data_IF_328098410636
#
_entry.id   IF_328098410636
#
_cell.length_a   1.000
_cell.length_b   1.000
_cell.length_c   1.000
_cell.angle_alpha   90.00
_cell.angle_beta   90.00
_cell.angle_gamma   90.00
#
_symmetry.space_group_name_H-M   'P 1'
#
loop_
_entity.id
_entity.type
_entity.pdbx_description
1 polymer ?
#
# COMPACT_ATOMS: atom_id res chain seq x y z
N UNK A 1 4.08 25.58 -14.55
CA UNK A 1 4.46 26.62 -13.84
C UNK A 1 5.52 26.00 -12.63
N UNK A 2 6.89 26.82 -12.62
CA UNK A 2 7.64 26.48 -11.43
C UNK A 2 7.33 27.23 -10.86
N UNK A 3 7.08 27.40 -9.26
CA UNK A 3 7.04 27.73 -8.16
C UNK A 3 7.79 27.24 -6.91
N UNK A 4 8.18 28.29 -6.32
CA UNK A 4 9.51 28.33 -5.39
C UNK A 4 8.30 28.03 -4.27
N UNK A 5 8.45 27.45 -3.26
CA UNK A 5 7.33 27.16 -1.92
C UNK A 5 8.65 27.02 -0.52
N UNK A 6 9.41 26.99 -0.86
CA UNK A 6 10.42 27.21 -0.22
C UNK A 6 12.02 27.76 0.21
N UNK A 7 12.94 27.71 0.67
CA UNK A 7 14.29 27.47 0.57
C UNK A 7 14.87 26.77 -0.26
N UNK A 8 15.19 26.18 -1.25
CA UNK A 8 15.57 25.45 -1.68
C UNK A 8 14.80 24.29 -1.87
N UNK A 9 13.23 24.50 -2.32
CA UNK A 9 11.94 23.75 -2.39
C UNK A 9 11.25 24.49 -3.46
N UNK A 10 11.00 23.83 -5.06
CA UNK A 10 10.10 24.21 -6.08
C UNK A 10 9.56 22.87 -6.54
N UNK A 11 8.17 23.16 -6.85
CA UNK A 11 7.22 22.83 -7.16
C UNK A 11 6.45 22.89 -8.78
N UNK A 12 6.05 21.56 -9.45
CA UNK A 12 6.10 21.76 -10.55
C UNK A 12 4.65 20.93 -11.32
N UNK A 13 3.88 21.65 -12.26
CA UNK A 13 2.83 21.46 -12.53
C UNK A 13 2.97 21.25 -14.08
N UNK A 14 4.13 21.02 -14.61
CA UNK A 14 4.22 20.01 -15.78
C UNK A 14 4.56 18.68 -16.55
N UNK A 15 4.32 18.38 -17.32
CA UNK A 15 5.01 17.25 -18.12
C UNK A 15 6.04 17.09 -18.29
N UNK A 16 7.01 18.14 -19.04
CA UNK A 16 8.15 17.83 -19.07
C UNK A 16 9.28 17.75 -17.80
N UNK A 17 8.69 18.47 -16.92
CA UNK A 17 9.52 18.07 -15.32
C UNK A 17 9.32 16.84 -14.57
N UNK A 18 7.99 16.39 -14.66
CA UNK A 18 7.74 15.14 -14.29
C UNK A 18 8.46 13.81 -15.19
N UNK A 19 8.82 14.14 -16.63
CA UNK A 19 9.43 13.07 -17.03
C UNK A 19 10.71 12.64 -17.01
N UNK A 20 11.39 13.90 -15.92
CA UNK A 20 12.25 14.26 -15.91
C UNK A 20 12.71 13.67 -14.47
N UNK A 21 11.63 14.46 -13.46
CA UNK A 21 12.32 14.09 -12.13
C UNK A 21 11.68 12.68 -11.93
N UNK A 22 10.33 11.79 -12.27
CA UNK A 22 10.18 10.93 -12.37
C UNK A 22 10.06 9.32 -13.23
N UNK A 23 11.09 9.67 -14.14
CA UNK A 23 11.20 9.01 -14.67
C UNK A 23 12.16 7.20 -14.64
N UNK A 24 11.19 6.32 -15.36
CA UNK A 24 11.48 5.11 -15.05
C UNK A 24 12.74 4.61 -15.25
N UNK A 25 13.20 3.93 -14.33
CA UNK A 25 14.33 3.55 -13.89
C UNK A 25 15.67 4.04 -13.65
N UNK A 26 15.56 5.82 -14.09
CA UNK A 26 16.34 7.10 -13.76
C UNK A 26 15.66 8.25 -13.18
N UNK A 27 14.34 7.93 -12.21
CA UNK A 27 14.12 9.33 -11.18
C UNK A 27 15.23 9.50 -10.42
N UNK A 28 14.71 10.88 -10.05
CA UNK A 28 15.72 11.71 -9.16
C UNK A 28 15.54 10.64 -7.87
N UNK A 29 16.81 10.68 -6.56
CA UNK A 29 17.04 10.40 -5.61
C UNK A 29 16.02 10.68 -4.88
N UNK A 30 14.96 10.26 -3.68
CA UNK A 30 14.10 10.45 -3.11
C UNK A 30 14.52 11.95 -1.80
N UNK A 31 14.21 12.79 -1.81
CA UNK A 31 14.11 13.74 -0.64
C UNK A 31 14.22 13.01 0.98
N UNK A 32 14.44 13.66 1.70
CA UNK A 32 15.30 13.55 3.62
C UNK A 32 13.34 14.16 3.46
N UNK A 33 11.85 14.28 3.41
CA UNK A 33 10.68 14.14 3.11
C UNK A 33 10.43 12.69 3.77
N UNK A 34 11.02 11.78 2.85
CA UNK A 34 10.74 10.45 3.19
C UNK A 34 11.19 9.55 4.64
N UNK A 35 12.33 10.55 5.04
CA UNK A 35 13.08 9.47 6.48
C UNK A 35 11.98 9.39 7.68
N UNK A 36 10.73 10.79 7.90
CA UNK A 36 9.68 9.67 9.16
C UNK A 36 8.75 8.62 8.42
N UNK A 37 8.71 7.81 7.20
CA UNK A 37 8.12 7.37 7.32
C UNK A 37 8.79 5.52 7.48
N UNK A 38 9.64 5.79 8.22
CA UNK A 38 10.58 4.36 8.30
C UNK A 38 11.59 4.70 9.19
N UNK A 39 11.96 3.53 10.23
CA UNK A 39 12.66 3.74 11.35
C UNK A 39 13.69 4.28 10.84
N UNK A 40 14.82 4.72 11.78
CA UNK A 40 16.19 5.47 11.64
C UNK A 40 16.93 4.75 11.65
N UNK A 41 17.05 3.72 11.99
CA UNK A 41 18.45 2.34 12.08
C UNK A 41 17.70 1.32 11.25
N UNK A 42 16.61 1.28 10.19
CA UNK A 42 16.50 0.16 9.83
C UNK A 42 15.21 0.68 8.78
N UNK A 43 16.36 1.64 7.59
CA UNK A 43 14.90 1.82 6.28
C UNK A 43 14.70 0.86 5.62
N UNK A 44 13.59 1.03 5.02
CA UNK A 44 12.70 -0.17 4.30
C UNK A 44 12.63 0.69 2.91
N UNK A 45 11.70 0.06 1.90
CA UNK A 45 11.90 -0.17 0.45
C UNK A 45 10.94 1.47 0.15
N UNK A 46 10.07 2.36 1.28
CA UNK A 46 9.53 3.32 0.74
C UNK A 46 10.19 4.48 1.29
N UNK A 47 10.91 3.96 2.04
CA UNK A 47 11.96 5.47 2.42
C UNK A 47 13.31 5.49 2.54
N UNK A 48 13.93 4.35 2.13
CA UNK A 48 15.47 4.50 1.60
C UNK A 48 15.68 5.43 -0.27
N UNK A 49 15.99 6.10 0.90
CA UNK A 49 16.59 7.43 -0.45
C UNK A 49 18.06 7.00 -1.28
N UNK A 50 18.66 6.07 -1.37
CA UNK A 50 19.96 5.52 -2.06
C UNK A 50 19.42 4.91 -3.27
N UNK A 51 19.61 4.86 -4.51
CA UNK A 51 18.92 4.49 -5.45
C UNK A 51 19.33 2.89 -5.90
N UNK A 52 20.67 2.95 -5.44
CA UNK A 52 21.40 1.73 -5.31
C UNK A 52 20.23 0.64 -4.20
N UNK A 53 20.94 0.91 -3.43
CA UNK A 53 20.52 -0.06 -2.42
C UNK A 53 18.73 -0.08 -2.12
N UNK A 54 17.89 0.99 -2.79
CA UNK A 54 16.29 0.55 -3.00
C UNK A 54 16.06 -0.41 -3.94
N UNK A 55 17.23 -0.18 -5.12
CA UNK A 55 17.06 -1.35 -6.48
C UNK A 55 17.73 -2.84 -6.04
N UNK A 56 18.15 -2.98 -4.37
CA UNK A 56 18.82 -4.09 -3.73
C UNK A 56 17.37 -4.76 -3.60
N UNK A 57 17.39 -3.89 -2.35
CA UNK A 57 15.81 -4.42 -1.69
C UNK A 57 14.61 -4.37 -3.07
N UNK A 58 14.18 -3.65 -3.78
CA UNK A 58 13.12 -3.71 -4.62
C UNK A 58 13.42 -5.38 -5.88
N UNK A 59 14.84 -6.02 -5.61
CA UNK A 59 15.24 -6.94 -6.58
C UNK A 59 14.93 -8.04 -6.11
N UNK A 60 15.02 -8.32 -4.73
CA UNK A 60 15.06 -9.53 -3.62
C UNK A 60 13.46 -9.70 -3.30
N UNK A 61 12.82 -8.66 -3.32
CA UNK A 61 11.09 -8.80 -3.34
C UNK A 61 10.01 -8.91 -4.55
N UNK A 62 10.84 -8.32 -6.07
CA UNK A 62 10.00 -8.34 -7.04
C UNK A 62 9.59 -9.83 -7.47
N UNK A 63 9.78 -11.02 -7.42
CA UNK A 63 8.99 -11.92 -7.99
C UNK A 63 7.94 -12.20 -7.27
N UNK A 64 7.36 -11.46 -5.99
CA UNK A 64 6.08 -11.27 -5.05
C UNK A 64 5.32 -10.67 -5.80
N UNK A 65 5.67 -9.90 -6.59
CA UNK A 65 4.57 -8.71 -7.27
C UNK A 65 4.30 -8.95 -8.81
N UNK A 66 5.00 -9.99 -9.41
CA UNK A 66 4.97 -10.50 -10.50
C UNK A 66 3.60 -10.79 -11.04
N UNK A 67 2.96 -11.06 -12.06
CA UNK A 67 1.71 -11.18 -12.57
C UNK A 67 1.06 -12.70 -12.17
N UNK A 68 2.32 -13.93 -12.16
CA UNK A 68 2.40 -14.94 -12.20
C UNK A 68 2.09 -15.02 -10.32
N UNK A 69 2.14 -14.41 -9.84
CA UNK A 69 2.40 -14.09 -8.43
C UNK A 69 0.74 -13.80 -7.89
N UNK A 70 0.68 -12.43 -8.56
CA UNK A 70 -0.71 -12.07 -8.31
C UNK A 70 -1.82 -12.69 -8.44
N UNK A 71 -1.95 -13.47 -9.71
CA UNK A 71 -2.62 -14.68 -10.04
C UNK A 71 -2.97 -15.41 -9.07
N UNK A 72 -2.10 -16.20 -8.53
CA UNK A 72 -1.80 -16.48 -7.19
C UNK A 72 -2.61 -16.73 -6.35
N UNK A 73 -2.52 -15.33 -5.82
CA UNK A 73 -3.46 -14.68 -4.91
C UNK A 73 -4.60 -14.32 -4.99
N UNK A 74 -5.35 -14.64 -6.26
CA UNK A 74 -6.56 -14.51 -6.58
C UNK A 74 -7.74 -14.51 -5.78
N UNK A 75 -7.80 -16.21 -5.52
CA UNK A 75 -8.68 -16.92 -5.20
C UNK A 75 -9.15 -16.52 -3.22
N UNK A 76 -7.71 -15.78 -3.05
CA UNK A 76 -8.00 -14.80 -1.27
C UNK A 76 -9.00 -13.86 -1.94
N UNK A 77 -8.85 -13.41 -3.01
CA UNK A 77 -9.61 -11.93 -3.20
C UNK A 77 -11.15 -12.28 -3.59
N UNK A 78 -11.37 -13.46 -3.89
CA UNK A 78 -12.58 -14.05 -4.07
C UNK A 78 -12.99 -13.86 -3.16
N UNK A 79 -12.68 -14.89 -2.31
CA UNK A 79 -12.87 -15.61 -0.51
C UNK A 79 -13.58 -13.96 0.24
N UNK A 80 -12.77 -13.06 0.11
CA UNK A 80 -13.15 -11.36 0.77
C UNK A 80 -13.96 -10.94 0.29
N UNK A 81 -14.13 -10.66 -1.32
CA UNK A 81 -15.04 -10.04 -1.97
C UNK A 81 -16.60 -10.88 -1.98
N UNK A 82 -16.81 -12.50 -1.36
CA UNK A 82 -17.75 -13.14 -1.10
C UNK A 82 -18.25 -12.61 0.48
N UNK A 83 -17.40 -12.54 1.38
CA UNK A 83 -17.75 -11.38 2.58
C UNK A 83 -18.57 -10.21 2.49
N UNK A 84 -17.53 -9.55 1.71
CA UNK A 84 -18.23 -7.97 1.48
C UNK A 84 -19.69 -8.00 0.79
N UNK A 85 -19.69 -9.19 -0.03
CA UNK A 85 -21.30 -8.84 -0.62
C UNK A 85 -22.15 -9.52 0.18
N UNK A 86 -21.81 -10.99 0.86
CA UNK A 86 -22.32 -10.84 2.44
C UNK A 86 -23.22 -9.68 2.94
N UNK A 87 -22.09 -9.57 4.11
CA UNK A 87 -21.79 -8.01 4.39
C UNK A 87 -23.07 -6.75 4.07
N UNK A 88 -22.74 -6.77 2.46
CA UNK A 88 -23.29 -5.62 2.36
C UNK A 88 -25.28 -5.86 1.78
N UNK A 89 -25.06 -7.02 1.82
CA UNK A 89 -26.51 -7.87 1.69
C UNK A 89 -27.17 -7.45 3.04
N UNK A 90 -26.28 -8.30 4.05
CA UNK A 90 -26.68 -8.01 5.59
C UNK A 90 -27.34 -6.79 5.93
N UNK A 91 -26.49 -5.57 5.53
CA UNK A 91 -27.16 -4.10 5.98
C UNK A 91 -28.16 -3.79 5.14
N UNK A 92 -28.17 -3.78 4.22
CA UNK A 92 -29.39 -3.68 3.26
C UNK A 92 -30.80 -4.72 3.91
N UNK A 93 -30.67 -5.60 4.35
CA UNK A 93 -32.05 -6.37 5.05
C UNK A 93 -32.20 -5.65 6.48
N UNK A 94 -31.29 -5.50 6.33
CA UNK A 94 -31.85 -4.47 8.47
C UNK A 94 -31.63 -3.44 8.24
N UNK A 95 -31.97 -2.49 7.06
CA UNK A 95 -31.74 -1.26 6.65
C UNK A 95 -30.85 -0.53 7.54
N UNK A 96 -29.70 -1.14 7.89
CA UNK A 96 -28.52 0.01 8.02
C UNK A 96 -27.86 0.89 7.47
N UNK A 97 -27.59 1.88 8.34
CA UNK A 97 -26.95 3.04 7.26
C UNK A 97 -24.95 2.83 8.03
N UNK A 98 -24.70 2.48 6.76
CA UNK A 98 -22.73 2.86 7.15
C UNK A 98 -22.13 3.46 6.58
N UNK A 99 -20.54 3.61 7.68
CA UNK A 99 -19.92 4.53 7.05
C UNK A 99 -18.97 3.74 6.07
N UNK A 100 -19.52 3.35 4.87
CA UNK A 100 -19.25 3.12 3.69
C UNK A 100 -17.48 3.14 3.47
N UNK A 101 -16.92 4.47 2.93
CA UNK A 101 -15.65 4.40 3.19
C UNK A 101 -15.06 3.74 4.31
N UNK A 102 -14.92 3.95 5.48
CA UNK A 102 -14.28 3.05 6.51
C UNK A 102 -15.01 1.55 6.23
N UNK A 103 -16.07 1.17 6.27
CA UNK A 103 -16.70 -0.34 5.48
C UNK A 103 -15.43 -0.80 4.66
N UNK A 104 -14.74 -0.13 3.72
CA UNK A 104 -14.01 -0.03 2.15
C UNK A 104 -12.67 -0.79 2.58
N UNK A 105 -11.98 0.49 3.40
CA UNK A 105 -11.25 0.35 4.41
C UNK A 105 -11.25 -1.34 5.02
N UNK A 106 -11.75 -2.09 5.99
CA UNK A 106 -11.94 -3.10 6.38
C UNK A 106 -12.04 -4.11 5.45
N UNK A 107 -12.42 -4.28 4.35
CA UNK A 107 -12.13 -4.90 3.08
C UNK A 107 -10.50 -5.09 2.50
N UNK A 108 -10.43 -3.68 2.32
CA UNK A 108 -8.62 -3.38 2.04
C UNK A 108 -8.13 -4.05 3.21
N UNK A 109 -7.80 -3.93 4.14
CA UNK A 109 -7.00 -4.42 4.88
C UNK A 109 -7.33 -6.31 5.28
N UNK A 110 -8.82 -6.79 5.10
CA UNK A 110 -8.75 -8.77 5.16
C UNK A 110 -8.24 -8.75 4.02
N UNK A 111 -8.38 -8.30 2.66
CA UNK A 111 -7.89 -8.52 1.29
C UNK A 111 -6.57 -8.73 1.49
N UNK A 112 -5.25 -7.88 1.81
CA UNK A 112 -4.45 -7.44 2.01
C UNK A 112 -3.68 -8.82 3.04
N UNK A 113 -4.01 -8.46 4.24
CA UNK A 113 -4.32 -9.72 5.31
C UNK A 113 -4.67 -11.46 4.70
N UNK A 114 -5.14 -11.55 3.93
CA UNK A 114 -5.48 -12.89 3.16
C UNK A 114 -3.56 -13.08 1.81
N UNK A 115 -3.82 -12.08 1.09
CA UNK A 115 -2.79 -12.08 0.22
C UNK A 115 -1.44 -12.02 0.78
N UNK A 116 -1.07 -11.49 1.89
CA UNK A 116 0.51 -11.13 2.39
C UNK A 116 0.75 -12.22 3.57
N UNK A 117 -0.46 -12.41 4.53
CA UNK A 117 -0.06 -13.55 5.74
C UNK A 117 -1.47 -14.74 5.41
N UNK A 118 -1.93 -15.08 4.69
CA UNK A 118 -3.00 -15.91 4.33
C UNK A 118 -3.87 -16.06 5.26
N UNK A 119 -4.29 -15.04 5.97
CA UNK A 119 -5.57 -14.95 6.44
C UNK A 119 -6.13 -13.13 7.01
N UNK A 120 -7.63 -13.15 6.74
CA UNK A 120 -7.74 -12.04 6.96
C UNK A 120 -7.78 -11.40 8.45
N UNK A 121 -8.22 -10.47 9.23
CA UNK A 121 -7.90 -9.81 9.83
C UNK A 121 -9.15 -9.78 10.55
N UNK A 122 -10.28 -10.04 9.62
CA UNK A 122 -11.80 -10.27 10.40
C UNK A 122 -12.88 -9.49 10.92
N UNK A 123 -12.41 -7.73 10.35
CA UNK A 123 -12.77 -6.36 10.35
C UNK A 123 -14.06 -6.25 9.70
N UNK A 124 -14.25 -7.17 8.16
CA UNK A 124 -15.65 -6.55 7.32
C UNK A 124 -16.98 -7.73 8.20
N UNK A 125 -16.36 -8.84 9.24
CA UNK A 125 -17.76 -9.70 9.97
C UNK A 125 -17.62 -8.78 10.90
N UNK A 126 -16.79 -8.07 11.55
CA UNK A 126 -17.15 -7.20 13.34
C UNK A 126 -17.34 -6.08 12.79
N UNK A 127 -16.96 -5.38 11.27
CA UNK A 127 -17.34 -4.25 11.27
C UNK A 127 -16.35 -3.27 12.29
N UNK A 128 -15.76 -3.37 12.40
CA UNK A 128 -14.64 -3.00 13.11
C UNK A 128 -12.84 -3.04 13.32
N UNK A 129 -12.23 -2.30 13.85
CA UNK A 129 -11.01 -2.77 13.89
C UNK A 129 -10.32 -3.32 14.74
N UNK A 130 -10.69 -4.64 14.96
CA UNK A 130 -10.29 -5.60 15.76
C UNK A 130 -9.20 -6.16 16.46
N UNK A 131 -7.87 -5.28 15.36
CA UNK A 131 -6.84 -5.66 15.55
C UNK A 131 -6.00 -4.55 15.98
N UNK A 132 -6.61 -2.72 15.93
CA UNK A 132 -6.05 -1.54 15.99
C UNK A 132 -5.51 -1.13 14.79
N UNK A 133 -5.40 -2.24 14.04
CA UNK A 133 -4.18 -1.73 12.89
C UNK A 133 -4.73 -0.42 11.95
N UNK A 134 -5.90 -0.47 11.59
CA UNK A 134 -6.28 1.01 11.22
C UNK A 134 -5.61 1.96 11.44
N UNK A 135 -6.43 1.88 12.77
CA UNK A 135 -5.69 3.23 13.74
C UNK A 135 -4.39 3.71 14.01
N UNK A 136 -3.30 2.17 14.14
CA UNK A 136 -1.76 2.32 14.06
C UNK A 136 -1.32 3.35 12.57
N UNK A 137 -2.22 2.78 11.73
CA UNK A 137 -1.37 3.07 10.32
C UNK A 137 -2.18 4.90 10.02
N UNK A 138 -3.29 5.20 10.37
CA UNK A 138 -3.63 6.81 10.43
C UNK A 138 -2.96 7.24 11.69
N UNK A 139 -2.69 7.14 12.41
CA UNK A 139 -1.40 7.69 13.50
C UNK A 139 -0.51 7.77 13.09
N UNK A 140 0.21 6.69 12.44
CA UNK A 140 1.80 6.69 11.38
C UNK A 140 1.61 7.63 10.47
N UNK A 141 0.86 7.62 9.86
CA UNK A 141 0.53 8.75 8.47
C UNK A 141 0.54 10.08 8.89
N UNK A 142 0.11 10.52 10.02
CA UNK A 142 -0.12 11.74 10.75
C UNK A 142 1.19 11.94 11.43
N UNK A 143 1.54 11.06 12.45
CA UNK A 143 3.11 11.59 12.61
C UNK A 143 4.27 11.97 11.54
N UNK A 144 4.41 11.24 10.20
CA UNK A 144 4.88 10.75 9.49
C UNK A 144 4.92 12.14 8.96
N UNK A 145 3.44 12.54 8.26
CA UNK A 145 3.57 13.93 7.32
C UNK A 145 3.56 15.21 8.46
N UNK A 146 3.59 15.11 9.60
CA UNK A 146 4.20 16.37 10.34
C UNK A 146 5.64 16.40 9.79
N UNK A 147 6.14 14.86 10.62
CA UNK A 147 7.24 15.62 10.82
C UNK A 147 8.41 15.35 9.16
N UNK A 148 7.78 14.83 8.29
CA UNK A 148 8.30 15.04 6.74
C UNK A 148 8.60 16.34 6.59
N UNK A 149 8.62 17.75 7.31
CA UNK A 149 8.92 19.02 7.17
C UNK A 149 10.08 18.78 7.95
N UNK A 150 10.58 18.45 9.14
CA UNK A 150 11.27 18.66 10.05
C UNK A 150 12.51 17.13 9.94
N UNK A 151 12.88 16.02 8.87
CA UNK A 151 13.09 15.29 9.15
C UNK A 151 14.16 15.08 9.61
N UNK A 152 15.09 16.08 9.91
CA UNK A 152 16.01 15.97 11.03
C UNK A 152 15.82 16.07 12.30
N UNK A 153 14.71 16.10 12.73
CA UNK A 153 14.06 16.14 14.08
C UNK A 153 13.59 14.01 14.50
N UNK A 154 13.98 13.62 13.32
CA UNK A 154 12.68 12.53 13.72
C UNK A 154 13.37 11.31 14.17
N UNK A 155 14.81 11.51 14.22
CA UNK A 155 15.72 10.64 14.74
C UNK A 155 16.34 11.06 16.47
N UNK A 156 15.73 12.06 16.44
CA UNK A 156 15.92 12.73 17.92
C UNK A 156 14.18 12.52 18.57
N UNK A 157 13.29 12.55 18.12
CA UNK A 157 12.45 12.61 18.31
C UNK A 157 11.86 11.01 18.69
N UNK A 158 11.88 10.54 18.06
CA UNK A 158 11.69 9.10 18.44
C UNK A 158 12.52 8.37 19.76
N UNK A 159 13.99 8.85 19.89
CA UNK A 159 14.57 8.59 21.22
C UNK A 159 13.96 9.12 22.29
N UNK A 160 13.85 10.76 22.21
CA UNK A 160 12.67 10.95 23.39
C UNK A 160 11.63 10.35 23.50
N UNK A 161 10.76 10.14 22.66
CA UNK A 161 9.54 9.36 22.67
C UNK A 161 9.78 8.54 23.54
N UNK A 162 10.93 7.53 23.13
CA UNK A 162 10.69 6.14 23.81
C UNK A 162 11.20 6.47 25.37
N UNK A 163 11.69 7.59 26.01
CA UNK A 163 12.14 7.85 27.46
C UNK A 163 10.41 8.56 27.97
N UNK A 164 9.55 8.74 27.21
CA UNK A 164 8.22 9.37 27.99
C UNK A 164 7.41 8.18 27.66
N UNK A 165 6.21 8.18 28.62
CA UNK A 165 5.45 6.98 28.22
C UNK A 165 4.06 7.37 27.15
N UNK A 166 4.60 7.60 25.77
CA UNK A 166 3.78 8.08 24.67
C UNK A 166 3.98 6.76 23.84
N UNK A 167 2.69 6.14 23.82
CA UNK A 167 2.52 5.43 22.99
C UNK A 167 2.64 5.67 21.19
N UNK A 168 3.69 4.87 20.56
CA UNK A 168 4.04 5.57 19.36
C UNK A 168 2.86 4.87 18.92
N UNK A 169 1.86 4.92 17.41
CA UNK A 169 1.05 4.44 16.94
C UNK A 169 1.53 3.41 15.70
N UNK A 170 2.48 2.20 16.02
CA UNK A 170 2.62 1.40 15.30
C UNK A 170 2.36 -0.47 15.82
N UNK A 171 1.68 -0.04 17.07
CA UNK A 171 1.65 -1.45 18.22
C UNK A 171 0.50 -2.43 17.16
N UNK A 172 -0.84 -1.50 17.05
CA UNK A 172 -1.70 -3.02 16.41
C UNK A 172 -0.91 -3.47 15.43
N UNK A 173 -0.55 -2.78 14.18
CA UNK A 173 0.00 -3.22 12.79
C UNK A 173 1.24 -4.51 13.11
N UNK A 174 2.11 -4.20 14.03
CA UNK A 174 2.97 -4.58 14.26
C UNK A 174 3.33 -5.47 14.93
N UNK A 175 2.21 -5.59 15.71
CA UNK A 175 1.78 -6.97 16.62
C UNK A 175 1.05 -8.04 15.40
N UNK A 176 -0.05 -7.75 15.23
CA UNK A 176 -0.41 -8.44 13.68
C UNK A 176 0.33 -9.41 13.18
N UNK A 177 1.74 -8.50 12.33
CA UNK A 177 2.27 -8.63 11.61
C UNK A 177 3.27 -10.42 12.53
N UNK A 178 3.97 -9.84 13.62
CA UNK A 178 4.72 -10.64 14.56
C UNK A 178 3.88 -11.60 14.75
N UNK A 179 2.67 -11.76 15.44
CA UNK A 179 2.08 -13.00 15.62
C UNK A 179 1.78 -13.64 14.70
N UNK A 180 1.64 -13.19 13.45
CA UNK A 180 1.67 -14.09 12.46
C UNK A 180 2.56 -14.60 11.37
N UNK A 181 3.83 -14.00 11.78
CA UNK A 181 5.04 -14.35 11.36
C UNK A 181 5.37 -15.95 12.29
N UNK A 182 5.06 -15.60 13.18
CA UNK A 182 5.82 -16.63 14.65
C UNK A 182 4.88 -17.85 14.76
N UNK A 183 3.62 -17.63 13.79
CA UNK A 183 2.32 -18.67 13.64
C UNK A 183 3.10 -19.69 12.53
N UNK A 184 3.39 -18.88 11.49
CA UNK A 184 3.72 -19.48 10.41
C UNK A 184 5.20 -20.05 10.26
N UNK A 185 6.08 -19.88 11.62
CA UNK A 185 7.46 -20.19 11.59
C UNK A 185 7.11 -21.68 12.18
N UNK A 186 5.98 -21.62 13.51
CA UNK A 186 5.62 -23.00 14.16
C UNK A 186 4.71 -23.96 13.46
N UNK A 187 4.32 -23.28 12.37
CA UNK A 187 3.46 -24.46 11.69
C UNK A 187 4.08 -25.18 10.29
N UNK A 188 5.50 -24.47 10.19
CA UNK A 188 6.53 -24.96 9.38
C UNK A 188 7.48 -25.74 10.42
N UNK A 189 7.81 -25.72 11.40
CA UNK A 189 8.71 -26.51 12.43
C UNK A 189 7.82 -27.90 12.76
N UNK A 190 6.57 -27.75 12.52
CA UNK A 190 5.64 -28.94 12.99
C UNK A 190 5.20 -29.95 11.57
N UNK A 191 5.19 -29.59 9.92
CA UNK A 191 4.79 -29.87 9.18
C UNK A 191 5.96 -30.34 8.10
N UNK A 192 6.87 -30.40 8.69
CA UNK A 192 8.27 -30.33 7.57
C UNK A 192 8.34 -28.56 6.61
N UNK A 193 9.38 -27.92 7.16
CA UNK A 193 9.19 -27.10 7.11
C UNK A 193 9.20 -25.84 5.33
N UNK A 194 9.49 -27.31 4.44
CA UNK A 194 9.31 -26.98 2.84
C UNK A 194 7.97 -27.08 2.33
N UNK A 195 7.20 -28.31 2.71
CA UNK A 195 5.97 -28.75 2.31
C UNK A 195 4.97 -27.61 3.01
N UNK A 196 5.35 -27.60 4.40
CA UNK A 196 4.02 -26.75 4.90
C UNK A 196 3.99 -25.41 4.56
N UNK A 197 4.90 -24.77 3.72
CA UNK A 197 5.02 -23.21 3.15
C UNK A 197 4.75 -23.01 1.76
N UNK A 198 5.08 -24.12 0.80
CA UNK A 198 4.64 -24.59 -0.51
C UNK A 198 3.22 -24.60 -0.42
N UNK A 199 2.99 -25.27 0.39
CA UNK A 199 1.10 -25.25 0.02
C UNK A 199 0.13 -23.98 0.29
N UNK A 200 1.24 -22.69 0.87
CA UNK A 200 0.58 -21.97 0.84
C UNK A 200 0.92 -20.79 0.10
N UNK A 201 -0.25 -20.43 -0.64
CA UNK A 201 -0.20 -19.23 -1.99
C UNK A 201 -0.15 -17.74 -1.28
N UNK A 202 0.85 -17.91 -0.20
CA UNK A 202 0.85 -15.96 -0.22
C UNK A 202 1.96 -15.24 0.05
N UNK A 203 1.98 -13.95 0.41
CA UNK A 203 3.72 -13.30 0.19
C UNK A 203 4.74 -13.87 1.49
N UNK A 204 4.03 -14.22 2.83
CA UNK A 204 4.90 -14.39 3.78
C UNK A 204 5.72 -16.29 3.85
N UNK A 205 4.51 -16.52 3.01
CA UNK A 205 4.64 -18.12 2.95
C UNK A 205 6.25 -18.34 1.83
N UNK A 206 6.18 -17.61 0.67
CA UNK A 206 7.37 -17.32 -0.04
C UNK A 206 8.21 -16.71 0.60
N UNK A 207 8.02 -15.56 1.39
CA UNK A 207 9.57 -14.67 2.23
C UNK A 207 10.17 -15.49 2.94
N UNK A 208 9.65 -16.49 3.19
CA UNK A 208 10.38 -17.57 4.40
C UNK A 208 10.73 -18.51 3.62
N UNK A 209 10.52 -18.99 2.32
CA UNK A 209 11.13 -19.71 1.38
C UNK A 209 12.66 -19.32 1.06
N UNK A 210 12.37 -17.96 0.51
CA UNK A 210 13.35 -16.90 0.37
C UNK A 210 14.28 -16.59 1.33
N UNK A 211 14.00 -16.41 2.58
CA UNK A 211 14.52 -16.56 3.95
C UNK A 211 15.60 -17.91 4.32
N UNK A 212 15.19 -18.95 4.43
CA UNK A 212 16.11 -20.46 4.04
C UNK A 212 17.15 -20.42 3.39
N UNK A 213 16.72 -19.83 1.88
CA UNK A 213 17.91 -19.57 0.61
C UNK A 213 18.66 -18.72 0.91
N UNK A 214 18.65 -17.71 1.98
CA UNK A 214 19.40 -16.43 2.49
C UNK A 214 19.23 -15.35 0.83
N UNK A 215 18.03 -15.27 0.53
CA UNK A 215 18.31 -14.39 -0.39
C UNK A 215 17.54 -13.16 0.37
N UNK A 216 17.17 -13.45 1.79
CA UNK A 216 16.13 -12.41 2.62
C UNK A 216 16.63 -12.36 3.98
N UNK A 217 16.68 -11.98 5.15
CA UNK A 217 17.13 -11.80 6.29
C UNK A 217 15.56 -11.54 6.74
N UNK A 218 15.54 -12.32 8.30
CA UNK A 218 14.13 -12.51 8.83
C UNK A 218 13.82 -10.92 9.18
N UNK A 219 15.03 -9.97 9.26
CA UNK A 219 14.10 -7.97 9.42
C UNK A 219 14.10 -8.41 8.10
N UNK A 220 14.49 -8.24 7.26
CA UNK A 220 13.71 -8.15 5.72
C UNK A 220 12.21 -8.50 5.95
N UNK A 221 11.99 -9.61 6.12
CA UNK A 221 10.96 -10.54 5.79
C UNK A 221 10.08 -9.50 6.76
N UNK A 222 10.15 -9.08 8.11
CA UNK A 222 9.14 -8.63 8.97
C UNK A 222 8.88 -6.79 8.17
N UNK A 223 9.87 -6.46 7.83
CA UNK A 223 9.46 -4.94 7.04
C UNK A 223 8.62 -5.43 5.79
N UNK A 224 8.91 -6.49 5.02
CA UNK A 224 8.59 -6.47 3.34
C UNK A 224 7.08 -7.36 3.90
N UNK A 225 6.40 -7.70 5.09
CA UNK A 225 5.03 -7.94 5.42
C UNK A 225 4.64 -6.65 6.08
N UNK A 226 5.09 -5.70 6.50
CA UNK A 226 4.64 -5.14 7.42
C UNK A 226 4.03 -3.59 6.33
N UNK A 227 5.28 -3.40 5.41
CA UNK A 227 5.58 -2.81 4.65
C UNK A 227 4.10 -2.46 3.36
N UNK A 228 3.93 -4.30 3.17
CA UNK A 228 2.82 -4.58 1.99
C UNK A 228 1.36 -4.83 2.62
N UNK A 229 1.61 -4.69 3.87
CA UNK A 229 -0.04 -4.84 4.24
C UNK A 229 -0.41 -3.08 4.36
N UNK A 230 0.80 -2.38 4.95
CA UNK A 230 0.41 -0.56 5.12
C UNK A 230 0.14 0.21 3.37
N UNK A 231 1.10 -0.31 2.92
CA UNK A 231 0.73 -0.19 1.46
C UNK A 231 -0.75 -0.60 0.42
N UNK A 232 -0.52 -1.64 0.77
CA UNK A 232 -2.30 -2.01 0.26
C UNK A 232 -3.12 -2.07 0.36
N UNK A 233 -3.31 -1.23 2.40
CA UNK A 233 -4.37 -1.54 2.67
C UNK A 233 -5.26 0.36 2.62
N UNK A 234 -4.69 1.03 2.95
CA UNK A 234 -5.31 2.90 2.44
C UNK A 234 -5.43 3.02 1.39
N UNK A 235 -4.29 2.67 0.28
CA UNK A 235 -4.63 3.62 -0.83
C UNK A 235 -5.63 2.56 -1.80
N UNK A 236 -5.68 1.44 -1.15
CA UNK A 236 -6.97 0.48 -1.91
C UNK A 236 -8.13 1.23 -1.25
N UNK A 237 -8.12 1.09 -0.13
CA UNK A 237 -9.55 2.20 0.53
C UNK A 237 -10.39 3.14 0.06
N UNK A 238 -9.30 3.73 -0.62
CA UNK A 238 -9.07 5.54 -1.24
C UNK A 238 -9.52 5.29 -2.19
N UNK A 239 -9.02 4.44 -3.42
CA UNK A 239 -9.61 4.32 -4.41
C UNK A 239 -10.91 3.31 -4.67
N UNK A 240 -10.62 2.56 -3.80
CA UNK A 240 -12.56 2.52 -3.66
C UNK A 240 -13.78 3.36 -3.13
N UNK A 241 -13.30 3.55 -2.32
CA UNK A 241 -14.24 4.88 -1.78
C UNK A 241 -14.55 5.90 -2.80
N UNK A 242 -13.31 6.52 -3.61
CA UNK A 242 -13.70 7.22 -4.58
C UNK A 242 -14.18 6.95 -5.66
N UNK A 243 -14.16 5.49 -6.21
CA UNK A 243 -14.33 5.16 -7.43
C UNK A 243 -16.11 5.23 -7.22
N UNK A 244 -16.60 4.50 -5.75
CA UNK A 244 -17.96 4.39 -5.59
C UNK A 244 -18.24 5.56 -5.33
N UNK A 245 -18.31 6.48 -4.77
CA UNK A 245 -18.26 7.98 -5.06
C UNK A 245 -18.94 8.35 -5.78
N UNK A 246 -17.99 8.63 -6.75
CA UNK A 246 -18.26 9.36 -8.11
C UNK A 246 -19.35 8.72 -9.01
N UNK A 247 -19.10 7.49 -8.85
CA UNK A 247 -20.23 6.31 -9.24
C UNK A 247 -21.77 6.92 -8.97
N UNK A 248 -21.93 6.56 -7.65
CA UNK A 248 -23.17 7.20 -6.98
C UNK A 248 -23.53 8.80 -6.83
N UNK A 249 -22.70 9.44 -7.54
CA UNK A 249 -22.89 11.13 -7.56
C UNK A 249 -22.80 11.11 -9.14
N UNK A 250 -22.62 10.17 -10.12
CA UNK A 250 -23.17 10.31 -11.09
C UNK A 250 -23.68 9.53 -11.76
N UNK A 251 -25.23 9.09 -11.82
CA UNK A 251 -25.91 8.28 -11.81
C UNK A 251 -25.82 7.44 -13.58
N UNK A 252 -25.79 8.94 -14.61
CA UNK A 252 -25.23 8.30 -15.65
C UNK A 252 -24.21 7.19 -15.79
N UNK A 253 -22.90 7.53 -15.07
CA UNK A 253 -21.59 7.19 -15.35
C UNK A 253 -22.36 5.70 -14.62
N UNK A 254 -22.89 5.15 -13.54
CA UNK A 254 -23.29 4.16 -13.18
C UNK A 254 -24.10 2.88 -14.06
N UNK A 255 -24.97 4.08 -14.76
CA UNK A 255 -25.67 2.81 -15.59
C UNK A 255 -24.89 2.31 -16.32
N UNK A 256 -24.20 3.07 -17.49
CA UNK A 256 -23.23 2.42 -18.51
C UNK A 256 -22.40 1.90 -17.80
N UNK A 257 -21.73 1.49 -16.67
CA UNK A 257 -20.94 0.39 -15.60
C UNK A 257 -22.06 -0.38 -15.78
N UNK A 258 -23.18 -0.66 -14.87
CA UNK A 258 -24.07 -1.85 -15.00
C UNK A 258 -24.31 -2.24 -16.24
N UNK A 259 -24.55 -1.77 -17.44
CA UNK A 259 -25.13 -2.13 -18.70
C UNK A 259 -23.55 -2.80 -19.16
N UNK A 260 -22.15 -2.45 -18.97
CA UNK A 260 -20.53 -3.08 -19.53
C UNK A 260 -21.29 -4.54 -18.51
N UNK A 261 -21.35 -4.69 -17.29
CA UNK A 261 -21.70 -5.44 -16.23
C UNK A 261 -22.18 -6.18 -16.76
N UNK A 262 -23.44 -6.21 -17.01
CA UNK A 262 -24.58 -7.42 -17.29
C UNK A 262 -24.18 -7.97 -18.77
N UNK A 263 -23.45 -7.22 -19.82
CA UNK A 263 -22.47 -8.17 -20.90
C UNK A 263 -21.50 -8.73 -20.89
N UNK A 264 -20.81 -8.58 -19.88
CA UNK A 264 -19.48 -9.43 -19.45
C UNK A 264 -19.27 -10.33 -18.45
N UNK A 265 -20.47 -10.15 -16.86
CA UNK A 265 -20.13 -10.46 -16.20
C UNK A 265 -21.17 -12.30 -16.52
N UNK A 266 -20.14 -13.09 -16.33
CA UNK A 266 -20.80 -15.21 -16.51
C UNK A 266 -20.42 -15.88 -15.27
N UNK A 267 -19.63 -15.02 -14.31
CA UNK A 267 -18.89 -15.98 -13.65
C UNK A 267 -19.48 -14.57 -12.11
N UNK A 268 -19.55 -15.35 -11.19
CA UNK A 268 -19.66 -14.98 -9.40
C UNK A 268 -18.30 -15.47 -8.60
N UNK A 269 -17.64 -15.29 -7.94
CA UNK A 269 -17.01 -14.08 -8.93
C UNK A 269 -16.54 -13.76 -10.03
N UNK A 270 -16.07 -12.43 -10.63
CA UNK A 270 -15.62 -12.17 -12.08
C UNK A 270 -14.28 -12.38 -11.47
N UNK A 271 -13.41 -13.12 -12.37
CA UNK A 271 -12.05 -13.16 -12.71
C UNK A 271 -11.45 -12.45 -13.19
N UNK A 272 -10.32 -11.93 -12.77
CA UNK A 272 -8.72 -11.06 -13.06
C UNK A 272 -8.88 -10.73 -14.47
N UNK A 273 -8.97 -11.50 -15.15
CA UNK A 273 -8.65 -11.89 -16.94
C UNK A 273 -10.15 -11.41 -17.39
N UNK A 274 -11.35 -11.55 -16.71
CA UNK A 274 -13.08 -10.97 -17.13
C UNK A 274 -12.82 -9.19 -17.28
N UNK A 275 -12.46 -8.94 -15.69
CA UNK A 275 -12.60 -7.57 -15.57
C UNK A 275 -11.32 -6.77 -16.64
N UNK A 276 -10.54 -7.23 -16.62
CA UNK A 276 -9.54 -6.54 -17.65
C UNK A 276 -9.82 -6.39 -18.92
N UNK A 277 -11.22 -7.13 -19.81
CA UNK A 277 -11.77 -6.86 -20.73
C UNK A 277 -12.85 -6.23 -20.74
N UNK A 278 -13.40 -5.48 -19.59
CA UNK A 278 -13.81 -4.58 -19.45
C UNK A 278 -13.51 -2.80 -19.51
N UNK A 279 -13.54 -2.44 -20.93
CA UNK A 279 -13.27 -1.18 -20.81
C UNK A 279 -13.86 0.00 -20.50
N UNK A 280 -15.05 0.11 -19.96
CA UNK A 280 -15.35 1.01 -19.48
C UNK A 280 -15.38 1.10 -17.76
N UNK A 281 -15.31 -0.23 -16.45
CA UNK A 281 -14.46 -0.53 -16.06
C UNK A 281 -13.18 0.25 -15.98
N UNK A 282 -12.63 -0.15 -16.94
CA UNK A 282 -10.97 0.17 -17.19
C UNK A 282 -10.93 1.73 -16.95
N UNK A 283 -11.82 2.52 -17.43
CA UNK A 283 -12.18 4.19 -17.92
C UNK A 283 -12.91 5.25 -16.51
N UNK A 284 -13.39 4.05 -15.59
CA UNK A 284 -14.01 4.60 -14.55
C UNK A 284 -12.91 4.41 -13.27
N UNK A 285 -12.29 3.27 -13.13
CA UNK A 285 -11.15 3.24 -12.28
C UNK A 285 -10.24 4.52 -13.08
N UNK A 286 -9.34 4.44 -13.98
CA UNK A 286 -8.72 5.57 -14.38
C UNK A 286 -8.95 6.68 -14.09
N UNK A 287 -10.57 7.06 -14.19
CA UNK A 287 -10.90 8.46 -13.98
C UNK A 287 -10.68 8.86 -12.76
N UNK A 288 -11.79 8.11 -11.60
CA UNK A 288 -11.38 8.27 -10.38
C UNK A 288 -10.18 8.29 -9.80
N UNK A 289 -9.41 7.87 -9.80
CA UNK A 289 -7.51 7.84 -9.77
C UNK A 289 -6.88 9.30 -10.29
N UNK A 290 -7.64 9.69 -11.54
CA UNK A 290 -7.02 10.78 -11.94
C UNK A 290 -8.06 12.32 -10.56
N UNK A 291 -9.28 11.98 -10.58
CA UNK A 291 -9.56 13.14 -9.79
C UNK A 291 -9.53 12.85 -8.56
N UNK A 292 -9.28 11.76 -7.75
CA UNK A 292 -8.67 11.47 -6.41
C UNK A 292 -7.91 10.26 -6.52
N UNK A 293 -6.52 10.80 -6.37
CA UNK A 293 -5.64 9.56 -6.71
C UNK A 293 -5.60 8.91 -5.25
N UNK A 294 -5.27 7.79 -5.00
CA UNK A 294 -5.03 7.00 -4.04
C UNK A 294 -4.03 7.56 -2.70
N UNK A 295 -3.33 7.80 -3.35
CA UNK A 295 -1.81 8.81 -2.68
C UNK A 295 -1.95 10.38 -3.18
N UNK A 296 -2.26 10.94 -1.80
CA UNK A 296 -2.11 12.47 -2.24
C UNK A 296 -0.83 13.56 -1.94
N UNK A 297 -0.06 12.96 -1.80
CA UNK A 297 1.17 13.04 -0.77
C UNK A 297 2.23 13.56 -1.79
N UNK A 298 2.89 14.75 -1.15
CA UNK A 298 3.99 15.56 -2.13
C UNK A 298 5.34 14.33 -2.59
N UNK A 299 5.38 13.78 -3.81
CA UNK A 299 6.83 13.08 -4.26
C UNK A 299 7.87 13.61 -4.39
N UNK A 300 8.15 13.91 -2.90
CA UNK A 300 9.46 15.44 -3.57
C UNK A 300 11.10 14.13 -3.52
N UNK A 301 11.56 14.79 -4.42
CA UNK A 301 12.93 14.78 -5.10
C UNK A 301 13.92 15.35 -5.15
N UNK A 302 15.48 14.68 -4.60
CA UNK A 302 16.36 16.13 -4.40
C UNK A 302 16.87 15.93 -6.33
N UNK A 303 18.10 17.09 -6.12
CA UNK A 303 18.49 17.39 -7.20
C UNK A 303 19.94 16.86 -7.04
N UNK A 304 20.37 15.68 -8.23
CA UNK A 304 21.53 14.97 -8.01
C UNK A 304 22.69 15.86 -7.96
N UNK A 305 24.14 15.14 -7.90
CA UNK A 305 25.04 15.49 -7.54
C UNK A 305 25.43 16.67 -9.21
N UNK A 306 26.23 17.55 -8.81
CA UNK A 306 26.27 18.81 -10.33
C UNK A 306 24.75 19.37 -10.79
N UNK A 307 23.69 19.48 -9.86
CA UNK A 307 22.95 20.20 -10.22
C UNK A 307 22.17 19.38 -11.77
N UNK A 308 21.10 20.14 -12.58
CA UNK A 308 20.40 19.61 -13.19
C UNK A 308 19.42 20.55 -14.56
N UNK A 309 19.04 21.04 -15.12
CA UNK A 309 18.18 22.01 -15.68
C UNK A 309 17.18 21.69 -16.51
N UNK A 310 16.27 21.60 -15.72
CA UNK A 310 14.65 21.49 -15.96
C UNK A 310 13.95 22.69 -16.72
N UNK A 311 13.32 22.46 -17.60
CA UNK A 311 13.03 23.59 -18.47
C UNK A 311 13.68 25.04 -18.51
N UNK A 312 15.15 24.44 -19.19
CA UNK A 312 15.69 25.52 -19.58
C UNK A 312 16.60 26.36 -18.50
N UNK A 313 16.09 26.01 -16.98
CA UNK A 313 16.22 26.62 -15.31
C UNK A 313 17.36 25.41 -15.13
N UNK A 314 18.60 25.98 -14.78
CA UNK A 314 19.76 25.42 -13.61
C UNK A 314 18.98 25.10 -12.43
N UNK A 315 19.01 24.19 -11.39
CA UNK A 315 18.78 24.08 -10.20
C UNK A 315 19.90 23.41 -9.45
N UNK A 316 20.93 23.81 -8.55
CA UNK A 316 21.58 23.23 -7.69
C UNK A 316 21.30 22.20 -7.23
N UNK A 317 22.71 21.04 -6.76
CA UNK A 317 22.60 20.26 -6.08
C UNK A 317 21.96 20.64 -4.77
N UNK A 318 20.83 19.25 -4.29
CA UNK A 318 20.21 19.16 -3.06
C UNK A 318 19.63 20.55 -2.53
N UNK A 319 18.98 20.74 -4.09
CA UNK A 319 17.27 21.67 -4.29
C UNK A 319 16.59 20.28 -4.33
#
# INVERSE_FOLDING_TARGET
AIVRIGPRRYDFDTMEALKIIYRIGNALPKADYYKPFGLPSFPNLFDEQNPARHTAIKKQVASLYTMTALLSYEEGVDGQTAILKEQLQRFCDQKQVIDLPRFLQYYAFDVIGVITVGKSMGMMESNSDTNGACSALDGMWHYASMMAYTPNMHAWWLRLSSLLPIEVPIKGLTEYVEQRIIQYRFKAAEFGDDAALKGENNFLAKLLLMEKKGTVTPVETQQAVGLNIGAGSDTIANALSSILYYLYTNPRTLHSLREELESYVKDDPISFQQSQRMPYLQAVIKEALRLHPGVGTQLTRVVPKGGLVIEGQFFPEGV
#
